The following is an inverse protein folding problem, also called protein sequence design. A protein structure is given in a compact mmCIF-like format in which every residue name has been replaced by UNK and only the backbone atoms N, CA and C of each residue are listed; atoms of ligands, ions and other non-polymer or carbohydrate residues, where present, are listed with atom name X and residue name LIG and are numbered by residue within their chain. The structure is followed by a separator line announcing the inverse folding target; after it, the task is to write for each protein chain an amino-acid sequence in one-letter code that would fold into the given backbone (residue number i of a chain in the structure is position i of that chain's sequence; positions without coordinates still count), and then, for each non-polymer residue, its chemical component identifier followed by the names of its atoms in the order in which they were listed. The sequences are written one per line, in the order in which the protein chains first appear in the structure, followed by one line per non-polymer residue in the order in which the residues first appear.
data_IF_021265363807
#
_entry.id   IF_021265363807
#
_cell.length_a   1.000
_cell.length_b   1.000
_cell.length_c   1.000
_cell.angle_alpha   90.00
_cell.angle_beta   90.00
_cell.angle_gamma   90.00
#
_symmetry.space_group_name_H-M   'P 1'
#
loop_
_entity.id
_entity.type
_entity.pdbx_description
1 polymer ?
#
# COMPACT_ATOMS: atom_id res chain seq x y z
N UNK A 1 -16.15 -13.04 1.17
CA UNK A 1 -16.11 -13.47 0.01
C UNK A 1 -14.47 -13.18 -0.15
N UNK A 2 -13.76 -14.71 0.25
CA UNK A 2 -12.43 -14.44 0.28
C UNK A 2 -11.76 -14.45 -1.19
N UNK A 3 -11.11 -13.38 -1.08
CA UNK A 3 -10.28 -12.50 -2.63
C UNK A 3 -9.68 -14.05 -2.74
N UNK A 4 -9.98 -14.63 -4.03
CA UNK A 4 -9.38 -15.80 -4.62
C UNK A 4 -7.86 -15.85 -5.31
N UNK A 5 -7.46 -14.33 -5.46
CA UNK A 5 -6.34 -13.61 -5.95
C UNK A 5 -5.54 -12.98 -4.97
N UNK A 6 -6.30 -13.06 -3.31
CA UNK A 6 -5.42 -12.48 -2.27
C UNK A 6 -4.01 -12.42 -2.21
N UNK A 7 -3.18 -13.64 -2.17
CA UNK A 7 -1.87 -13.34 -2.33
C UNK A 7 -1.14 -12.57 -3.33
N UNK A 8 -1.88 -12.65 -4.99
CA UNK A 8 -1.22 -11.88 -6.11
C UNK A 8 -1.78 -10.54 -5.43
N UNK A 9 -2.74 -10.07 -5.02
CA UNK A 9 -2.88 -8.57 -4.95
C UNK A 9 -1.63 -8.51 -4.00
N UNK A 10 -1.52 -8.97 -2.51
CA UNK A 10 -0.76 -9.02 -2.24
C UNK A 10 0.47 -8.33 -2.14
N UNK A 11 1.36 -9.65 -2.98
CA UNK A 11 2.60 -9.32 -3.67
C UNK A 11 2.48 -7.92 -4.31
N UNK A 12 1.41 -7.52 -5.11
CA UNK A 12 1.61 -6.25 -5.97
C UNK A 12 1.89 -5.28 -4.73
N UNK A 13 1.24 -4.93 -3.64
CA UNK A 13 1.08 -3.84 -2.60
C UNK A 13 2.46 -4.22 -2.21
N UNK A 14 3.08 -5.32 -2.20
CA UNK A 14 4.69 -5.45 -1.54
C UNK A 14 4.96 -4.49 -2.63
N UNK A 15 5.62 -5.38 -4.26
CA UNK A 15 6.29 -4.46 -5.01
C UNK A 15 6.11 -2.96 -4.64
N UNK A 16 4.89 -2.18 -4.66
CA UNK A 16 4.41 -1.05 -4.81
C UNK A 16 4.96 -0.59 -3.46
N UNK A 17 4.93 -0.72 -2.49
CA UNK A 17 5.55 -0.51 -1.23
C UNK A 17 7.12 -0.09 -1.28
N UNK A 18 7.84 -1.12 -2.23
CA UNK A 18 9.51 -0.98 -2.35
C UNK A 18 9.79 -0.36 -3.32
N UNK A 19 8.77 -0.10 -4.59
CA UNK A 19 8.91 1.18 -5.58
C UNK A 19 8.85 2.35 -4.64
N UNK A 20 7.75 2.56 -3.72
CA UNK A 20 7.27 4.09 -2.75
C UNK A 20 8.24 4.06 -1.98
N UNK A 21 9.19 3.38 -1.25
CA UNK A 21 10.61 3.33 -0.61
C UNK A 21 11.85 3.73 -1.14
N UNK A 22 11.88 3.07 -2.16
CA UNK A 22 13.21 3.56 -3.49
C UNK A 22 13.35 5.45 -3.74
N UNK A 23 11.78 5.56 -3.91
CA UNK A 23 11.22 7.15 -4.44
C UNK A 23 11.76 7.94 -3.11
N UNK A 24 11.37 7.69 -1.91
CA UNK A 24 11.63 8.06 -0.68
C UNK A 24 13.14 8.32 -0.47
N UNK A 25 13.92 7.52 -1.07
CA UNK A 25 15.42 7.57 -0.47
C UNK A 25 15.89 8.23 -1.90
N UNK A 26 15.59 8.34 -3.30
CA UNK A 26 16.06 9.68 -3.75
C UNK A 26 15.48 10.69 -3.93
N UNK A 27 14.14 10.83 -3.13
CA UNK A 27 13.59 11.90 -3.52
C UNK A 27 13.37 12.59 -1.34
N UNK A 28 14.02 12.81 -1.03
CA UNK A 28 13.80 13.21 0.87
C UNK A 28 12.78 14.59 0.78
N UNK A 29 12.82 14.88 -0.16
CA UNK A 29 12.20 16.17 0.49
C UNK A 29 10.69 15.82 0.05
N UNK A 30 10.52 14.82 -0.55
CA UNK A 30 9.22 14.33 -0.74
C UNK A 30 8.79 12.99 0.15
N UNK A 31 9.82 12.82 1.30
CA UNK A 31 9.70 11.78 2.53
C UNK A 31 8.61 11.75 3.03
N UNK A 32 7.84 12.64 3.29
CA UNK A 32 6.37 12.67 4.27
C UNK A 32 5.63 12.47 3.57
N UNK A 33 5.18 12.79 2.88
CA UNK A 33 4.02 12.34 1.47
C UNK A 33 4.08 10.49 0.70
N UNK A 34 5.23 10.46 0.29
CA UNK A 34 5.76 8.69 0.37
C UNK A 34 5.47 7.92 1.64
N UNK A 35 5.91 8.53 2.64
CA UNK A 35 5.45 8.01 4.01
C UNK A 35 4.54 7.41 4.12
N UNK A 36 3.02 8.25 4.10
CA UNK A 36 1.87 8.30 4.23
C UNK A 36 1.01 7.35 3.23
N UNK A 37 1.75 7.46 1.91
CA UNK A 37 1.69 6.63 0.86
C UNK A 37 1.95 5.08 0.89
N UNK A 38 3.13 5.16 1.89
CA UNK A 38 3.92 3.96 2.12
C UNK A 38 2.21 3.00 2.80
N UNK A 39 2.12 4.10 4.35
CA UNK A 39 1.00 3.28 5.17
C UNK A 39 -0.63 2.93 4.39
N UNK A 40 -1.13 3.76 3.44
CA UNK A 40 -1.73 2.97 2.83
C UNK A 40 -1.77 2.22 2.27
N UNK A 41 -0.59 2.05 1.10
CA UNK A 41 -0.74 0.43 1.01
C UNK A 41 -0.02 -0.73 1.60
N UNK A 42 0.20 -0.55 2.33
CA UNK A 42 0.29 -1.27 4.42
C UNK A 42 -0.87 -1.79 4.41
N UNK A 43 -1.82 -0.93 4.90
CA UNK A 43 -3.11 -1.09 5.34
C UNK A 43 -4.08 -2.03 4.14
N UNK A 44 -3.61 -1.27 3.08
CA UNK A 44 -4.81 -2.34 2.01
C UNK A 44 -4.17 -3.61 1.76
N UNK A 45 -2.55 -3.65 1.90
CA UNK A 45 -1.97 -5.14 1.61
C UNK A 45 -2.97 -6.15 2.49
N UNK A 46 -2.82 -5.56 4.07
CA UNK A 46 -3.43 -6.21 5.46
C UNK A 46 -4.72 -6.62 5.15
N UNK A 47 -6.04 -5.58 4.09
CA UNK A 47 -7.37 -5.95 4.00
C UNK A 47 -7.25 -6.71 2.89
N UNK A 48 -5.99 -7.01 2.03
CA UNK A 48 -6.27 -7.89 1.31
C UNK A 48 -6.04 -9.06 1.61
N UNK A 49 -5.18 -9.54 2.73
CA UNK A 49 -4.87 -10.88 3.23
C UNK A 49 -5.68 -11.37 3.94
N UNK A 50 -6.40 -10.13 4.72
CA UNK A 50 -7.57 -10.54 5.65
C UNK A 50 -8.71 -11.61 4.77
N UNK A 51 -8.51 -11.16 3.46
CA UNK A 51 -9.64 -11.37 2.64
C UNK A 51 -11.07 -10.62 2.44
N UNK A 52 -10.44 -9.24 3.11
CA UNK A 52 -11.31 -8.34 2.86
C UNK A 52 -11.50 -7.58 1.48
N UNK A 53 -12.89 -7.00 1.56
CA UNK A 53 -12.93 -5.77 0.35
C UNK A 53 -12.03 -4.91 0.53
N UNK A 54 -11.10 -4.40 -0.56
CA UNK A 54 -10.88 -3.43 0.22
C UNK A 54 -11.35 -1.64 0.74
N UNK A 55 -11.19 -1.54 1.43
CA UNK A 55 -11.22 0.24 1.70
C UNK A 55 -10.54 1.20 1.41
N UNK A 56 -10.67 1.85 0.50
CA UNK A 56 -9.63 3.31 0.33
C UNK A 56 -10.07 3.92 1.48
N UNK A 57 -8.88 4.12 2.46
CA UNK A 57 -9.15 5.24 3.51
C UNK A 57 -9.27 6.34 2.67
N UNK A 58 -10.05 7.17 2.65
CA UNK A 58 -10.22 8.57 2.03
C UNK A 58 -10.03 9.54 2.64
N UNK A 59 -8.52 9.48 2.85
CA UNK A 59 -8.03 10.82 3.86
C UNK A 59 -7.68 11.83 3.19
N UNK A 60 -8.50 12.19 2.29
CA UNK A 60 -7.95 14.07 1.93
C UNK A 60 -9.44 15.21 2.19
N UNK A 61 -9.18 16.08 2.67
CA UNK A 61 -9.81 17.26 3.16
C UNK A 61 -8.89 18.04 3.59
#
# INVERSE_FOLDING_TARGET
MYLSNADRWSLLCKKQIDMIGKLSASFPERKEPLNELTHSWRHLQHQVQAGDRPVMHESIK
#
